data_IF_178294221908
#
_entry.id   IF_178294221908
#
_cell.length_a   1.000
_cell.length_b   1.000
_cell.length_c   1.000
_cell.angle_alpha   90.00
_cell.angle_beta   90.00
_cell.angle_gamma   90.00
#
_symmetry.space_group_name_H-M   'P 1'
#
loop_
_entity.id
_entity.type
_entity.pdbx_description
1 polymer ?
#
# COMPACT_ATOMS: atom_id res chain seq x y z
N UNK A 1 13.86 -3.10 13.32
CA UNK A 1 13.27 -2.11 11.85
C UNK A 1 11.90 -2.39 12.31
N UNK A 2 11.49 -3.55 11.76
CA UNK A 2 9.83 -4.65 11.84
C UNK A 2 9.23 -4.55 13.24
N UNK A 3 9.89 -4.66 14.65
CA UNK A 3 9.24 -5.07 15.42
C UNK A 3 8.37 -3.39 16.09
N UNK A 4 9.40 -2.42 15.00
CA UNK A 4 8.47 -0.94 15.07
C UNK A 4 7.66 -0.39 14.34
N UNK A 5 7.90 -1.38 12.66
CA UNK A 5 6.74 -1.27 12.07
C UNK A 5 5.21 -1.86 12.22
N UNK A 6 5.84 -2.91 12.72
CA UNK A 6 4.61 -3.45 13.43
C UNK A 6 3.35 -2.85 14.98
N UNK A 7 3.61 -1.75 14.63
CA UNK A 7 3.52 -0.66 15.70
C UNK A 7 2.49 0.52 14.82
N UNK A 8 2.25 0.35 13.89
CA UNK A 8 2.20 1.26 13.02
C UNK A 8 0.43 0.67 12.85
N UNK A 9 -0.35 1.74 12.68
CA UNK A 9 -1.77 1.83 12.99
C UNK A 9 -2.47 2.91 12.24
N UNK A 10 -2.49 3.11 10.96
CA UNK A 10 -3.04 4.49 10.56
C UNK A 10 -3.82 3.83 9.03
N UNK A 11 -5.05 4.64 9.07
CA UNK A 11 -6.20 4.22 7.85
C UNK A 11 -5.29 4.31 6.46
N UNK A 12 -4.54 4.95 6.43
CA UNK A 12 -3.60 5.07 4.90
C UNK A 12 -2.29 4.58 4.80
N UNK A 13 -2.00 3.25 5.79
CA UNK A 13 -0.56 2.88 5.53
C UNK A 13 -1.52 1.14 5.80
N UNK A 14 -0.49 0.50 5.03
CA UNK A 14 -0.92 -1.19 5.62
C UNK A 14 -0.26 -2.12 6.63
N UNK A 15 -1.20 -1.84 7.15
CA UNK A 15 -0.55 -2.81 8.66
C UNK A 15 -0.20 -3.92 8.83
N UNK A 16 0.97 -3.76 9.28
CA UNK A 16 1.70 -5.06 9.75
C UNK A 16 1.21 -6.01 10.98
N UNK A 17 0.60 -6.66 10.92
CA UNK A 17 0.19 -7.65 11.32
C UNK A 17 1.37 -8.87 12.16
N UNK A 18 2.30 -9.32 11.58
CA UNK A 18 3.14 -10.04 12.42
C UNK A 18 4.38 -9.81 11.12
N UNK A 19 5.72 -9.90 12.11
CA UNK A 19 7.06 -10.80 11.62
C UNK A 19 8.04 -11.27 11.91
N UNK A 20 8.47 -12.29 11.27
CA UNK A 20 9.46 -13.84 11.84
C UNK A 20 10.48 -13.49 11.03
N UNK A 21 11.56 -13.63 11.59
CA UNK A 21 12.82 -13.10 11.41
C UNK A 21 13.77 -14.91 11.42
N UNK A 22 12.67 -15.78 11.59
CA UNK A 22 13.31 -17.32 12.11
C UNK A 22 12.60 -18.33 11.58
N UNK A 23 12.99 -19.19 11.05
CA UNK A 23 12.13 -20.92 11.49
C UNK A 23 13.51 -21.67 12.22
N UNK A 24 12.78 -22.27 12.86
CA UNK A 24 13.74 -23.45 13.32
C UNK A 24 13.89 -24.80 12.44
N UNK A 25 15.03 -24.91 12.26
CA UNK A 25 15.80 -26.18 11.87
C UNK A 25 15.76 -25.48 10.40
N UNK A 26 17.29 -25.86 9.74
CA UNK A 26 17.84 -25.93 8.70
C UNK A 26 17.96 -24.37 7.85
N UNK A 27 18.99 -24.32 7.38
CA UNK A 27 19.84 -22.86 6.60
C UNK A 27 18.96 -22.57 5.37
N UNK A 28 17.71 -21.84 5.53
CA UNK A 28 17.85 -20.82 4.31
C UNK A 28 16.60 -20.16 4.54
N UNK A 29 16.28 -19.85 5.63
CA UNK A 29 14.89 -18.69 6.08
C UNK A 29 14.68 -17.92 5.73
N UNK A 30 13.96 -17.54 4.74
CA UNK A 30 13.75 -15.88 3.96
C UNK A 30 13.11 -15.45 5.53
N UNK A 31 13.58 -14.67 6.22
CA UNK A 31 12.35 -13.89 6.60
C UNK A 31 10.41 -13.70 6.09
N UNK A 32 9.53 -13.64 6.90
CA UNK A 32 8.13 -13.28 6.56
C UNK A 32 7.47 -11.87 7.69
N UNK A 33 7.11 -11.30 6.67
CA UNK A 33 5.89 -10.31 7.09
C UNK A 33 4.78 -10.50 6.55
N UNK A 34 3.53 -10.91 7.15
CA UNK A 34 1.86 -10.81 7.28
C UNK A 34 1.82 -9.34 7.52
N UNK A 35 0.97 -9.03 6.58
CA UNK A 35 0.37 -8.08 6.55
C UNK A 35 -1.53 -8.12 6.52
N UNK A 36 -2.48 -6.88 6.62
CA UNK A 36 -3.47 -6.86 6.29
C UNK A 36 -3.77 -6.87 4.43
N UNK A 37 -4.65 -7.89 4.25
CA UNK A 37 -5.46 -7.71 2.81
C UNK A 37 -5.98 -6.47 2.75
N UNK A 38 -5.37 -5.34 1.56
CA UNK A 38 -5.78 -4.47 1.32
C UNK A 38 -6.81 -4.25 -0.01
N UNK A 39 -6.57 -5.11 -0.68
CA UNK A 39 -7.50 -5.52 -1.32
C UNK A 39 -6.73 -5.99 -2.98
N UNK A 40 -7.45 -6.35 -4.49
CA UNK A 40 -6.90 -6.31 -5.47
C UNK A 40 -6.40 -5.44 -6.44
N UNK A 41 -6.04 -4.44 -6.14
CA UNK A 41 -5.98 -3.19 -7.10
C UNK A 41 -4.61 -1.95 -6.73
N UNK A 42 -4.14 -1.75 -7.27
CA UNK A 42 -2.73 -0.97 -7.03
C UNK A 42 -3.14 0.30 -7.27
N UNK A 43 -2.54 2.17 -7.31
CA UNK A 43 -3.10 2.76 -8.09
C UNK A 43 -2.49 2.80 -9.49
N UNK A 44 -1.25 1.94 -9.10
CA UNK A 44 -0.80 1.85 -11.04
C UNK A 44 -1.68 1.51 -11.83
N UNK A 45 -2.04 0.26 -11.22
CA UNK A 45 -3.57 -0.54 -12.39
C UNK A 45 -4.45 0.29 -12.55
N UNK A 46 -4.79 1.25 -11.80
CA UNK A 46 -6.30 2.87 -11.74
C UNK A 46 -5.55 3.32 -13.10
N UNK A 47 -4.40 3.96 -13.13
CA UNK A 47 -3.60 4.98 -13.65
C UNK A 47 -3.59 4.12 -14.88
N UNK A 48 -2.54 3.21 -15.03
CA UNK A 48 -2.28 3.03 -16.24
C UNK A 48 -3.44 1.40 -17.23
N UNK A 49 -4.07 0.84 -15.94
CA UNK A 49 -4.92 -0.10 -16.48
C UNK A 49 -4.12 -1.41 -16.66
N UNK A 50 -4.70 -2.01 -15.79
CA UNK A 50 -4.22 -4.02 -16.45
C UNK A 50 -4.48 -4.20 -17.76
N UNK A 51 -3.28 -4.89 -18.47
CA UNK A 51 -3.27 -5.23 -19.98
C UNK A 51 -4.73 -6.10 -20.46
N UNK A 52 -5.49 -6.15 -19.85
CA UNK A 52 -6.56 -6.90 -20.48
C UNK A 52 -7.64 -5.88 -21.08
N UNK A 53 -7.38 -6.32 -22.11
CA UNK A 53 -8.07 -5.77 -23.58
C UNK A 53 -10.24 -5.88 -23.57
N UNK A 54 -10.37 -4.85 -22.52
CA UNK A 54 -11.87 -4.83 -22.28
C UNK A 54 -11.91 -3.61 -22.28
N UNK A 55 -12.01 -2.77 -23.06
CA UNK A 55 -12.58 -1.55 -23.69
C UNK A 55 -12.16 -0.60 -22.39
N UNK A 56 -11.61 0.33 -22.32
CA UNK A 56 -11.40 1.59 -21.67
C UNK A 56 -12.33 2.29 -22.41
N UNK A 57 -13.56 2.34 -21.25
CA UNK A 57 -14.58 3.41 -21.84
C UNK A 57 -14.16 4.54 -21.00
N UNK A 58 -14.58 5.62 -21.45
CA UNK A 58 -14.23 7.31 -21.38
C UNK A 58 -14.48 7.38 -19.97
N UNK A 59 -14.96 6.36 -19.03
CA UNK A 59 -15.08 6.77 -17.44
C UNK A 59 -14.51 6.11 -16.60
N UNK A 60 -13.07 4.82 -17.16
CA UNK A 60 -12.58 4.08 -16.70
C UNK A 60 -11.26 5.30 -16.53
N UNK A 61 -11.28 6.73 -16.57
CA UNK A 61 -10.58 7.61 -16.07
C UNK A 61 -10.61 8.03 -14.81
N UNK A 62 -9.52 8.30 -13.51
CA UNK A 62 -9.82 9.19 -12.88
C UNK A 62 -10.31 10.02 -12.73
N UNK A 63 -11.66 10.26 -12.00
CA UNK A 63 -11.99 11.60 -12.21
C UNK A 63 -11.17 12.72 -11.30
N UNK A 64 -11.43 14.29 -11.70
CA UNK A 64 -10.34 15.15 -10.76
C UNK A 64 -10.72 14.82 -8.99
N UNK A 65 -11.70 14.13 -8.83
CA UNK A 65 -12.37 14.16 -7.46
C UNK A 65 -11.54 13.01 -6.65
N UNK A 66 -11.42 12.11 -7.16
CA UNK A 66 -10.84 10.68 -6.96
C UNK A 66 -9.36 11.31 -7.31
N UNK A 67 -8.44 11.83 -8.20
CA UNK A 67 -7.43 12.35 -7.51
C UNK A 67 -6.82 13.28 -6.65
N UNK A 68 -8.20 14.07 -6.35
CA UNK A 68 -7.96 14.81 -4.77
C UNK A 68 -8.05 13.91 -3.64
N UNK A 69 -9.04 12.91 -3.61
CA UNK A 69 -8.67 12.12 -2.51
C UNK A 69 -8.03 11.25 -2.50
N UNK A 70 -7.67 10.35 -3.58
CA UNK A 70 -5.82 9.27 -3.43
C UNK A 70 -5.32 10.56 -3.00
N UNK A 71 -4.76 11.09 -3.42
CA UNK A 71 -3.59 12.76 -2.97
C UNK A 71 -3.87 13.32 -1.62
N UNK A 72 -5.22 13.01 -0.98
CA UNK A 72 -4.85 13.80 0.41
C UNK A 72 -5.05 11.87 1.05
N UNK A 73 -5.57 10.86 1.35
CA UNK A 73 -5.09 9.80 1.60
C UNK A 73 -3.45 9.41 1.59
N UNK A 74 -2.97 9.59 0.44
CA UNK A 74 -1.56 9.43 0.74
C UNK A 74 -0.61 10.04 1.64
N UNK A 75 -1.10 11.88 1.16
CA UNK A 75 -0.77 12.58 2.15
C UNK A 75 -0.34 12.23 3.62
N UNK A 76 -1.85 11.83 4.16
CA UNK A 76 -1.91 11.40 5.32
C UNK A 76 -1.63 9.99 5.89
N UNK A 77 -1.25 9.40 5.00
CA UNK A 77 -0.38 8.35 5.29
C UNK A 77 1.08 8.95 5.56
N UNK A 78 1.72 9.55 4.72
CA UNK A 78 3.03 10.35 4.80
C UNK A 78 3.32 10.87 5.82
N UNK A 79 2.72 11.83 6.24
CA UNK A 79 2.54 12.64 7.54
C UNK A 79 2.07 11.92 8.78
N UNK A 80 1.72 10.62 8.87
CA UNK A 80 1.86 9.66 9.80
C UNK A 80 3.30 9.05 9.73
N UNK A 81 3.84 8.54 8.70
CA UNK A 81 4.89 7.74 8.55
C UNK A 81 5.94 8.76 9.02
N UNK A 82 6.19 10.00 8.70
CA UNK A 82 7.10 11.39 9.30
C UNK A 82 6.95 11.60 10.57
N UNK A 83 5.78 11.42 11.04
CA UNK A 83 5.47 11.80 12.23
C UNK A 83 6.33 10.67 13.28
N UNK A 84 6.45 9.60 12.72
CA UNK A 84 7.22 8.52 13.20
C UNK A 84 8.95 8.30 12.65
N UNK A 85 9.26 9.43 12.02
CA UNK A 85 10.49 9.33 11.46
C UNK A 85 11.25 8.32 10.69
N UNK A 86 9.53 7.61 9.96
CA UNK A 86 10.32 7.02 8.67
C UNK A 86 10.13 7.41 7.75
N UNK A 87 11.03 6.85 6.47
CA UNK A 87 10.81 7.59 5.00
C UNK A 87 10.87 6.30 4.68
N UNK A 88 9.93 6.34 3.49
CA UNK A 88 9.30 4.97 2.58
C UNK A 88 10.24 5.18 1.77
N UNK A 89 10.78 5.70 0.72
CA UNK A 89 11.76 5.77 -0.10
C UNK A 89 12.07 4.68 -1.27
N UNK A 90 10.69 4.08 -1.27
CA UNK A 90 10.19 3.32 -2.56
C UNK A 90 8.66 3.66 -3.02
N UNK A 91 8.12 5.27 -2.75
CA UNK A 91 7.14 5.56 -3.24
C UNK A 91 6.63 5.69 -4.86
N UNK A 92 5.93 4.66 -5.06
CA UNK A 92 5.99 4.51 -6.44
C UNK A 92 3.54 3.85 -6.77
N UNK A 93 3.21 4.25 -7.76
CA UNK A 93 1.72 3.87 -7.72
C UNK A 93 1.61 2.20 -7.50
N UNK A 94 2.67 1.64 -7.84
CA UNK A 94 2.72 0.33 -7.61
C UNK A 94 2.59 0.11 -6.12
N UNK A 95 3.09 0.65 -5.29
CA UNK A 95 3.25 0.61 -3.67
C UNK A 95 2.12 1.65 -3.00
N UNK A 96 0.86 1.77 -3.79
CA UNK A 96 -0.41 2.23 -2.95
C UNK A 96 -1.30 1.58 -3.37
N UNK A 97 -1.77 0.75 -2.34
CA UNK A 97 -3.35 0.25 -2.38
C UNK A 97 -4.03 0.85 -2.49
N UNK A 98 -5.13 0.46 -3.31
CA UNK A 98 -6.68 0.57 -3.19
C UNK A 98 -8.04 -0.50 -2.59
N UNK A 99 -8.16 0.24 -1.57
CA UNK A 99 -9.31 -0.85 -0.96
C UNK A 99 -10.75 -0.99 -1.65
N UNK A 100 -11.48 -1.94 -1.07
CA UNK A 100 -12.73 -1.92 -2.28
C UNK A 100 -13.52 -0.84 -1.89
N UNK A 101 -13.26 -0.22 -0.13
CA UNK A 101 -13.95 1.15 0.11
C UNK A 101 -13.46 2.36 -0.90
N UNK A 102 -12.37 2.49 -2.25
CA UNK A 102 -12.33 3.82 -2.27
C UNK A 102 -11.31 4.05 -1.61
N UNK A 103 -10.19 3.36 -0.43
CA UNK A 103 -9.19 4.39 0.39
C UNK A 103 -8.38 3.96 -0.36
N UNK A 104 -7.08 4.87 -0.14
CA UNK A 104 -5.67 4.53 -0.57
C UNK A 104 -4.83 4.24 0.38
N UNK A 105 -3.84 3.19 0.67
CA UNK A 105 -3.03 2.93 1.57
C UNK A 105 -1.83 2.56 0.79
N UNK A 106 -0.68 3.05 1.81
CA UNK A 106 1.16 3.19 1.29
C UNK A 106 1.35 2.05 1.82
N UNK A 107 1.84 1.12 1.02
CA UNK A 107 2.43 -0.03 1.57
C UNK A 107 3.91 -0.45 0.69
N UNK A 108 4.75 -1.78 1.01
CA UNK A 108 5.76 -1.79 0.65
C UNK A 108 6.40 -1.27 1.69
#
# INVERSE_FOLDING_TARGET
AELNAARLDHKNVVRIVAASTCAPGNQDSLGTIIMEYVGNSTLDHVIYGTGCIAAKRKDDQLSIAQCLGYSCDIMAGLVFLHSHLIVHLDLKPANIFITEHNVCKIGD
#
